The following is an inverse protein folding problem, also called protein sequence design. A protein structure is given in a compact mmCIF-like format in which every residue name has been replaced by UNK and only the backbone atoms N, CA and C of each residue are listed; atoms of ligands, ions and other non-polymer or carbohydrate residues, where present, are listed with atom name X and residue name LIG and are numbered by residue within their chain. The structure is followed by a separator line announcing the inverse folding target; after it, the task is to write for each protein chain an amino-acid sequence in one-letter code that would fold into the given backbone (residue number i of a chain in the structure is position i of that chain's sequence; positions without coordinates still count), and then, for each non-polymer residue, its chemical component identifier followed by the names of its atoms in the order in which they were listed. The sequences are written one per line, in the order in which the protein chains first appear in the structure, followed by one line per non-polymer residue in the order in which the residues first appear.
data_IF_085400590103
#
_entry.id   IF_085400590103
#
_cell.length_a   1.000
_cell.length_b   1.000
_cell.length_c   1.000
_cell.angle_alpha   90.00
_cell.angle_beta   90.00
_cell.angle_gamma   90.00
#
_symmetry.space_group_name_H-M   'P 1'
#
loop_
_entity.id
_entity.type
_entity.pdbx_description
1 polymer ?
#
# COMPACT_ATOMS: atom_id res chain seq x y z
N UNK A 1 22.24 6.26 -0.46
CA UNK A 1 21.08 5.75 -0.65
C UNK A 1 19.83 6.20 0.14
N UNK A 2 18.93 5.62 -0.54
CA UNK A 2 17.69 5.93 -0.83
C UNK A 2 17.62 4.20 -0.16
N UNK A 3 16.54 3.57 1.18
CA UNK A 3 16.21 2.48 1.29
C UNK A 3 14.99 2.17 0.95
N UNK A 4 15.15 0.76 -0.05
CA UNK A 4 13.61 0.75 -0.51
C UNK A 4 12.90 -0.77 0.54
N UNK A 5 12.07 -0.24 1.18
CA UNK A 5 11.02 -1.60 1.42
C UNK A 5 9.99 -1.91 0.44
N UNK A 6 10.23 -3.11 0.45
CA UNK A 6 8.73 -4.10 -0.26
C UNK A 6 7.93 -3.98 0.33
N UNK A 7 6.31 -3.37 0.02
CA UNK A 7 5.52 -3.82 0.34
C UNK A 7 4.94 -5.31 -0.41
N UNK A 8 4.47 -6.53 0.28
CA UNK A 8 4.09 -7.30 -0.60
C UNK A 8 2.52 -7.66 -0.98
N UNK A 9 1.84 -8.60 -1.65
CA UNK A 9 0.71 -8.51 -1.80
C UNK A 9 -0.08 -8.40 -0.48
N UNK A 10 -1.47 -8.15 -0.05
CA UNK A 10 -1.75 -8.52 0.86
C UNK A 10 -1.01 -7.52 2.32
N UNK A 11 -0.47 -6.62 2.21
CA UNK A 11 0.23 -5.99 2.72
C UNK A 11 0.67 -4.90 2.73
N UNK A 12 0.94 -3.87 4.23
CA UNK A 12 0.79 -2.79 4.12
C UNK A 12 2.02 -2.29 5.18
N UNK A 13 2.90 -1.45 4.58
CA UNK A 13 4.29 -0.74 5.24
C UNK A 13 3.62 0.71 5.54
N UNK A 14 4.30 1.43 6.88
CA UNK A 14 4.34 2.81 6.78
C UNK A 14 5.93 2.79 7.10
N UNK A 15 7.09 3.97 6.72
CA UNK A 15 8.11 4.70 7.00
C UNK A 15 8.45 6.13 6.53
N UNK A 16 9.33 6.55 7.29
CA UNK A 16 9.55 7.81 7.14
C UNK A 16 10.57 7.70 6.32
N UNK A 17 10.66 9.33 5.76
CA UNK A 17 11.67 10.10 5.06
C UNK A 17 13.19 9.64 6.02
N UNK A 18 14.13 8.49 4.99
CA UNK A 18 14.77 9.04 3.41
C UNK A 18 13.66 7.41 3.28
N UNK A 19 13.37 6.43 3.84
CA UNK A 19 12.72 5.29 2.85
C UNK A 19 11.47 5.38 1.90
N UNK A 20 11.59 4.49 0.80
CA UNK A 20 11.19 4.23 -0.15
C UNK A 20 10.21 3.08 0.15
N UNK A 21 8.92 3.26 -0.10
CA UNK A 21 7.90 2.06 -0.17
C UNK A 21 8.08 2.03 -1.30
N UNK A 22 7.88 0.83 -1.83
CA UNK A 22 7.18 0.24 -2.94
C UNK A 22 6.86 -1.19 -2.99
N UNK A 23 5.95 -1.12 -4.15
CA UNK A 23 4.90 -2.11 -4.37
C UNK A 23 4.97 -2.70 -5.98
N UNK A 24 5.56 -4.11 -6.53
CA UNK A 24 5.67 -4.42 -7.57
C UNK A 24 4.51 -5.64 -8.23
N UNK A 25 4.01 -5.43 -9.26
CA UNK A 25 3.18 -6.83 -9.55
C UNK A 25 1.53 -6.69 -9.29
N UNK A 26 1.09 -5.29 -9.26
CA UNK A 26 -0.38 -4.78 -8.78
C UNK A 26 -1.30 -5.62 -9.52
N UNK A 27 -1.23 -5.48 -10.87
CA UNK A 27 -1.85 -6.70 -11.62
C UNK A 27 -3.82 -5.71 -11.64
N UNK A 28 -4.60 -6.70 -11.16
CA UNK A 28 -6.07 -6.24 -10.80
C UNK A 28 -6.54 -5.95 -9.28
N UNK A 29 -5.46 -5.99 -8.67
CA UNK A 29 -5.04 -5.53 -6.83
C UNK A 29 -4.46 -3.75 -7.17
N UNK A 30 -4.97 -3.31 -5.24
CA UNK A 30 -5.09 -1.38 -5.56
C UNK A 30 -4.16 -1.48 -4.37
N UNK A 31 -3.43 -0.57 -5.17
CA UNK A 31 -2.41 0.11 -4.11
C UNK A 31 -2.23 1.49 -3.73
N UNK A 32 -2.48 1.64 -2.26
CA UNK A 32 -2.91 2.94 -1.59
C UNK A 32 -1.95 3.28 -1.12
N UNK A 33 -1.54 4.79 -1.19
CA UNK A 33 -0.33 5.27 -0.62
C UNK A 33 -0.96 6.46 0.26
N UNK A 34 -0.05 7.18 1.14
CA UNK A 34 -0.95 7.97 2.12
C UNK A 34 0.44 8.93 2.73
N UNK A 35 0.72 10.19 2.77
CA UNK A 35 1.86 10.78 3.05
C UNK A 35 1.17 11.71 4.01
N UNK A 36 1.36 11.65 5.41
CA UNK A 36 2.05 13.16 5.91
C UNK A 36 3.32 14.03 6.13
N UNK A 37 2.42 15.04 5.63
CA UNK A 37 3.59 16.02 5.57
C UNK A 37 4.49 16.88 6.74
N UNK A 38 3.78 16.98 7.98
CA UNK A 38 4.00 17.22 9.21
C UNK A 38 4.82 16.17 10.19
N UNK A 39 4.35 14.82 10.04
CA UNK A 39 5.50 13.73 10.23
C UNK A 39 6.18 12.97 9.57
N UNK A 40 6.16 13.71 8.32
CA UNK A 40 6.73 13.17 7.17
C UNK A 40 6.95 11.16 7.21
N UNK A 41 5.83 11.03 7.30
CA UNK A 41 5.65 9.59 7.25
C UNK A 41 4.71 9.41 6.11
N UNK A 42 5.17 8.40 5.46
CA UNK A 42 4.57 7.75 4.08
C UNK A 42 4.29 6.16 4.63
N UNK A 43 2.83 5.96 4.28
CA UNK A 43 2.16 4.56 4.17
C UNK A 43 1.34 3.94 2.46
N UNK A 44 1.99 2.58 2.42
CA UNK A 44 1.84 2.35 1.52
C UNK A 44 1.12 0.58 1.89
N UNK A 45 -0.27 0.42 1.02
CA UNK A 45 -1.15 -0.63 1.32
C UNK A 45 -1.24 -1.03 -0.13
N UNK A 46 -1.10 -2.59 -0.64
CA UNK A 46 -1.24 -3.27 -1.68
C UNK A 46 -2.17 -4.25 -1.12
N UNK A 47 -3.44 -3.95 -1.69
CA UNK A 47 -5.09 -4.62 -1.39
C UNK A 47 -5.41 -5.42 -2.21
N UNK A 48 -5.47 -6.50 -2.18
CA UNK A 48 -6.07 -7.62 -3.05
C UNK A 48 -8.02 -6.85 -2.84
N UNK A 49 -8.05 -6.94 -4.24
CA UNK A 49 -9.53 -6.61 -4.67
C UNK A 49 -10.44 -7.67 -4.16
N UNK A 50 -11.22 -7.80 -3.26
CA UNK A 50 -12.27 -8.59 -2.89
C UNK A 50 -13.10 -9.06 -4.11
N UNK A 51 -12.85 -10.43 -4.40
CA UNK A 51 -13.50 -11.26 -4.93
C UNK A 51 -15.21 -10.96 -5.12
N UNK A 52 -15.80 -10.43 -6.79
CA UNK A 52 -17.18 -10.32 -6.09
C UNK A 52 -18.21 -11.56 -5.49
N UNK A 53 -18.32 -10.62 -3.86
CA UNK A 53 -19.04 -11.75 -2.77
C UNK A 53 -19.65 -10.72 -2.10
N UNK A 54 -19.89 -9.51 -1.75
CA UNK A 54 -20.40 -8.91 -1.27
C UNK A 54 -21.38 -8.31 -2.09
N UNK A 55 -22.53 -8.97 -1.72
CA UNK A 55 -23.81 -9.02 -2.31
C UNK A 55 -25.06 -8.61 -1.17
N UNK A 56 -24.91 -7.39 -1.31
CA UNK A 56 -25.96 -6.91 -0.51
C UNK A 56 -27.28 -7.26 -1.12
N UNK A 57 -27.77 -7.97 -0.20
CA UNK A 57 -29.37 -8.57 -0.87
C UNK A 57 -29.82 -7.22 0.30
N UNK A 58 -30.54 -6.18 -0.13
CA UNK A 58 -31.59 -5.72 0.97
C UNK A 58 -32.91 -6.52 0.95
#
# INVERSE_FOLDING_TARGET
MREVHRVGMADLAAARVPVVLCTIGLGSCVGIALYDRETRVGGLAHIMLPQAGLRVTN
#
